data_IF_064751745727
#
_entry.id   IF_064751745727
#
_cell.length_a   1.000
_cell.length_b   1.000
_cell.length_c   1.000
_cell.angle_alpha   90.00
_cell.angle_beta   90.00
_cell.angle_gamma   90.00
#
_symmetry.space_group_name_H-M   'P 1'
#
loop_
_entity.id
_entity.type
_entity.pdbx_description
1 polymer ?
#
# COMPACT_ATOMS: atom_id res chain seq x y z
N UNK A 1 27.80 36.22 15.46
CA UNK A 1 27.16 36.28 13.98
C UNK A 1 27.56 34.92 13.71
N UNK A 2 28.59 33.97 14.33
CA UNK A 2 29.19 33.04 13.60
C UNK A 2 28.29 31.16 14.21
N UNK A 3 27.06 31.89 15.88
CA UNK A 3 26.73 30.82 16.05
C UNK A 3 25.39 30.76 15.35
N UNK A 4 24.98 31.59 14.41
CA UNK A 4 23.53 31.85 14.03
C UNK A 4 23.49 30.69 12.34
N UNK A 5 24.71 30.85 11.70
CA UNK A 5 25.07 29.96 11.16
C UNK A 5 24.69 28.52 10.97
N UNK A 6 25.71 28.47 12.41
CA UNK A 6 26.08 26.75 12.36
C UNK A 6 24.71 25.99 12.95
N UNK A 7 23.94 27.28 13.56
CA UNK A 7 22.05 26.60 14.00
C UNK A 7 21.39 26.16 13.15
N UNK A 8 21.71 27.16 11.99
CA UNK A 8 20.85 27.24 10.31
C UNK A 8 21.16 25.88 9.69
N UNK A 9 22.54 25.48 9.79
CA UNK A 9 23.28 24.54 8.83
C UNK A 9 23.05 23.20 9.22
N UNK A 10 23.14 23.05 10.89
CA UNK A 10 22.56 22.16 11.47
C UNK A 10 20.82 21.90 10.63
N UNK A 11 19.75 22.83 11.22
CA UNK A 11 18.01 22.65 10.95
C UNK A 11 18.55 22.17 9.40
N UNK A 12 19.02 22.70 8.63
CA UNK A 12 18.77 22.67 7.43
C UNK A 12 19.83 20.90 6.84
N UNK A 13 20.69 20.66 7.96
CA UNK A 13 20.91 19.49 7.30
C UNK A 13 19.83 18.42 8.23
N UNK A 14 19.43 18.07 8.64
CA UNK A 14 18.22 17.37 9.23
C UNK A 14 16.92 17.73 8.24
N UNK A 15 16.69 18.50 7.82
CA UNK A 15 15.44 18.99 6.76
C UNK A 15 15.81 17.82 5.65
N UNK A 16 17.41 17.80 5.13
CA UNK A 16 17.58 17.09 4.37
C UNK A 16 17.76 15.63 4.53
N UNK A 17 18.46 15.18 5.68
CA UNK A 17 18.03 14.02 5.55
C UNK A 17 16.71 13.70 6.39
N UNK A 18 15.96 14.35 6.27
CA UNK A 18 14.30 14.00 6.21
C UNK A 18 13.83 13.99 4.86
N UNK A 19 13.80 14.79 3.78
CA UNK A 19 13.49 14.83 2.87
C UNK A 19 13.68 13.48 1.74
N UNK A 20 14.62 12.22 2.23
CA UNK A 20 15.20 11.00 1.66
C UNK A 20 13.90 10.18 1.87
N UNK A 21 13.73 9.97 3.04
CA UNK A 21 12.21 8.55 3.28
C UNK A 21 11.00 9.81 3.17
N UNK A 22 11.16 11.38 2.88
CA UNK A 22 9.46 11.92 2.64
C UNK A 22 9.53 11.33 0.75
N UNK A 23 10.35 11.59 -0.11
CA UNK A 23 10.24 11.18 -0.90
C UNK A 23 9.26 9.77 -1.28
N UNK A 24 9.97 8.74 -0.44
CA UNK A 24 9.20 7.58 -0.68
C UNK A 24 7.84 7.17 -0.15
N UNK A 25 7.45 8.50 0.74
CA UNK A 25 5.99 8.50 0.93
C UNK A 25 5.16 9.19 -0.64
N UNK A 26 6.11 10.05 -1.06
CA UNK A 26 5.22 10.18 -2.42
C UNK A 26 5.21 8.91 -3.48
N UNK A 27 6.22 8.39 -3.17
CA UNK A 27 5.68 7.02 -4.34
C UNK A 27 4.27 6.04 -3.53
N UNK A 28 4.70 5.67 -2.39
CA UNK A 28 3.47 5.57 -1.35
C UNK A 28 2.09 5.44 -2.05
N UNK A 29 2.12 7.04 -2.06
CA UNK A 29 0.68 7.77 -2.56
C UNK A 29 0.56 7.32 -3.89
N UNK A 30 1.22 7.47 -4.79
CA UNK A 30 1.00 6.74 -5.92
C UNK A 30 0.61 5.56 -6.35
N UNK A 31 1.38 4.59 -5.11
CA UNK A 31 0.69 3.18 -5.60
C UNK A 31 -0.48 2.93 -4.70
N UNK A 32 -0.73 3.72 -3.78
CA UNK A 32 -2.07 3.72 -3.30
C UNK A 32 -2.95 4.28 -3.97
N UNK A 33 -2.70 5.05 -4.89
CA UNK A 33 -3.86 5.54 -5.73
C UNK A 33 -4.33 4.55 -6.83
N UNK A 34 -3.33 3.91 -7.27
CA UNK A 34 -3.35 2.93 -8.25
C UNK A 34 -4.48 1.71 -7.89
N UNK A 35 -3.71 1.44 -5.94
CA UNK A 35 -4.83 0.39 -5.37
C UNK A 35 -6.26 0.58 -5.55
N UNK A 36 -6.40 2.07 -4.83
CA UNK A 36 -7.76 2.45 -4.73
C UNK A 36 -8.53 2.68 -5.90
N UNK A 37 -7.81 2.65 -7.46
CA UNK A 37 -8.82 2.90 -8.26
C UNK A 37 -8.89 1.23 -8.69
N UNK A 38 -8.29 0.51 -8.70
CA UNK A 38 -8.29 -0.82 -8.96
C UNK A 38 -9.66 -1.49 -7.86
N UNK A 39 -9.99 -0.88 -6.76
CA UNK A 39 -10.47 -1.37 -5.86
C UNK A 39 -11.82 -1.14 -6.26
N UNK A 40 -11.67 0.17 -6.49
CA UNK A 40 -13.27 0.83 -6.79
C UNK A 40 -13.74 0.24 -7.78
N UNK A 41 -13.32 -0.35 -9.21
CA UNK A 41 -12.88 -1.33 -10.38
C UNK A 41 -13.77 -2.33 -9.88
N UNK A 42 -13.42 -3.02 -8.60
CA UNK A 42 -13.62 -4.51 -8.50
C UNK A 42 -15.42 -3.98 -7.20
N UNK A 43 -14.76 -3.44 -6.49
CA UNK A 43 -16.55 -3.08 -5.89
C UNK A 43 -17.46 -2.43 -7.02
N UNK A 44 -17.50 -1.48 -8.07
CA UNK A 44 -18.67 -1.51 -8.99
C UNK A 44 -18.80 -2.78 -9.96
N UNK A 45 -17.80 -3.55 -9.99
CA UNK A 45 -17.80 -4.74 -10.88
C UNK A 45 -18.95 -5.56 -10.41
N UNK A 46 -18.31 -5.40 -8.52
CA UNK A 46 -19.10 -6.63 -7.69
C UNK A 46 -20.45 -6.15 -7.34
N UNK A 47 -21.05 -4.81 -7.69
CA UNK A 47 -22.13 -3.97 -7.44
C UNK A 47 -23.07 -4.46 -8.66
N UNK A 48 -22.70 -3.74 -9.48
CA UNK A 48 -23.13 -4.47 -10.96
C UNK A 48 -24.03 -5.71 -10.85
N UNK A 49 -23.09 -6.90 -10.91
CA UNK A 49 -23.45 -7.93 -10.63
C UNK A 49 -24.35 -8.89 -9.76
N UNK A 50 -24.06 -8.36 -8.78
CA UNK A 50 -25.17 -8.40 -7.38
C UNK A 50 -26.74 -7.21 -7.54
N UNK A 51 -26.38 -6.41 -8.57
CA UNK A 51 -27.68 -5.85 -9.13
C UNK A 51 -28.54 -6.11 -9.93
N UNK A 52 -27.48 -7.18 -10.55
CA UNK A 52 -28.18 -8.28 -11.61
C UNK A 52 -28.92 -9.59 -10.96
N UNK A 53 -28.43 -10.10 -9.70
CA UNK A 53 -29.02 -10.69 -8.87
C UNK A 53 -30.10 -10.93 -7.81
N UNK A 54 -30.48 -9.86 -7.90
CA UNK A 54 -31.70 -9.37 -7.09
C UNK A 54 -32.48 -9.23 -7.53
N UNK A 55 -32.83 -9.31 -9.23
CA UNK A 55 -34.09 -10.11 -10.28
C UNK A 55 -34.16 -11.65 -9.77
N UNK A 56 -33.36 -12.45 -9.28
CA UNK A 56 -33.55 -13.68 -9.29
C UNK A 56 -33.33 -14.13 -8.12
N UNK A 57 -34.39 -14.13 -7.00
CA UNK A 57 -33.88 -15.27 -5.98
C UNK A 57 -34.35 -16.33 -6.06
N UNK A 58 -33.92 -17.83 -6.45
CA UNK A 58 -33.92 -19.08 -6.75
C UNK A 58 -33.70 -19.43 -5.38
N UNK A 59 -33.79 -20.17 -4.66
CA UNK A 59 -33.38 -20.32 -2.94
C UNK A 59 -32.50 -22.00 -3.36
N UNK A 60 -32.00 -22.34 -4.43
CA UNK A 60 -31.99 -23.95 -5.06
C UNK A 60 -30.49 -24.04 -5.23
N UNK A 61 -29.17 -22.89 -5.74
CA UNK A 61 -28.37 -23.08 -5.93
C UNK A 61 -26.77 -22.91 -5.15
N UNK A 62 -27.33 -23.79 -3.86
CA UNK A 62 -26.18 -23.28 -3.25
C UNK A 62 -25.06 -23.88 -2.41
N UNK A 63 -25.03 -24.71 -3.44
CA UNK A 63 -23.40 -26.10 -3.46
C UNK A 63 -22.76 -25.91 -4.43
N UNK A 64 -22.55 -24.87 -5.63
CA UNK A 64 -22.20 -24.85 -6.71
C UNK A 64 -21.61 -23.77 -6.66
N UNK A 65 -22.39 -22.53 -6.16
CA UNK A 65 -22.00 -21.56 -5.94
C UNK A 65 -20.98 -20.78 -4.70
N UNK A 66 -20.41 -21.99 -4.26
CA UNK A 66 -19.66 -21.78 -2.85
C UNK A 66 -18.37 -21.85 -3.32
N UNK A 67 -18.16 -22.87 -4.36
CA UNK A 67 -16.88 -22.53 -4.55
C UNK A 67 -16.40 -21.51 -5.53
N UNK A 68 -17.07 -21.11 -6.81
CA UNK A 68 -16.56 -19.48 -6.84
C UNK A 68 -16.59 -18.01 -6.12
N UNK A 69 -17.50 -18.63 -5.25
CA UNK A 69 -17.47 -17.10 -4.38
C UNK A 69 -16.35 -17.19 -3.47
N UNK A 70 -15.41 -18.46 -3.08
CA UNK A 70 -14.12 -18.71 -2.89
C UNK A 70 -13.04 -18.14 -3.22
N UNK A 71 -12.97 -18.32 -4.76
CA UNK A 71 -12.45 -18.10 -5.53
C UNK A 71 -11.99 -16.08 -5.43
N UNK A 72 -13.65 -15.95 -5.69
CA UNK A 72 -13.41 -14.52 -5.45
C UNK A 72 -13.69 -13.51 -4.61
N UNK A 73 -13.64 -14.34 -3.47
CA UNK A 73 -13.13 -13.63 -1.70
C UNK A 73 -11.19 -14.05 -1.86
N UNK A 74 -10.79 -14.61 -2.25
CA UNK A 74 -9.37 -14.74 -2.03
C UNK A 74 -8.60 -13.12 -2.93
N UNK A 75 -9.58 -13.28 -4.42
CA UNK A 75 -8.85 -12.16 -4.90
C UNK A 75 -9.04 -10.70 -4.54
N UNK A 76 -10.41 -10.08 -3.98
CA UNK A 76 -10.53 -9.30 -3.03
C UNK A 76 -9.57 -8.85 -1.80
N UNK A 77 -9.52 -10.31 -1.00
CA UNK A 77 -8.67 -10.13 0.13
C UNK A 77 -7.18 -9.84 -0.22
N UNK A 78 -6.71 -10.21 -1.40
CA UNK A 78 -5.33 -10.18 -1.84
C UNK A 78 -4.98 -8.26 -2.18
N UNK A 79 -6.29 -7.42 -2.57
CA UNK A 79 -5.65 -6.00 -2.84
C UNK A 79 -5.90 -5.24 -1.37
N UNK A 80 -7.13 -6.08 -0.71
CA UNK A 80 -7.26 -5.07 0.51
C UNK A 80 -6.01 -5.45 1.56
N UNK A 81 -5.38 -6.35 1.14
CA UNK A 81 -4.03 -6.77 2.05
C UNK A 81 -2.66 -5.98 1.90
N UNK A 82 -2.86 -5.72 0.40
CA UNK A 82 -1.61 -5.11 -0.17
C UNK A 82 -1.65 -3.24 0.56
N UNK A 83 -3.19 -2.80 0.24
CA UNK A 83 -3.67 -1.84 0.93
C UNK A 83 -3.26 -1.41 2.09
N UNK A 84 -3.37 -2.03 3.06
CA UNK A 84 -2.60 -2.87 4.36
C UNK A 84 -1.51 -2.58 4.95
N UNK A 85 -0.74 -3.22 4.17
CA UNK A 85 0.56 -3.31 3.91
C UNK A 85 1.17 -1.88 3.27
N UNK A 86 0.55 -1.30 2.33
CA UNK A 86 1.12 -0.07 2.13
C UNK A 86 0.96 1.10 3.19
N UNK A 87 -0.28 1.13 3.10
CA UNK A 87 -0.87 1.96 4.43
C UNK A 87 -0.02 2.01 5.64
N UNK A 88 0.67 0.70 6.62
CA UNK A 88 1.18 0.44 7.53
C UNK A 88 2.82 0.91 6.96
N UNK A 89 3.14 1.00 5.56
CA UNK A 89 4.20 1.16 5.24
C UNK A 89 4.51 2.72 5.76
N UNK A 90 3.54 3.55 4.99
CA UNK A 90 3.45 5.10 4.88
C UNK A 90 2.97 5.64 6.01
N UNK A 91 2.79 5.12 7.33
CA UNK A 91 3.01 5.29 8.59
C UNK A 91 4.18 4.98 9.24
N UNK A 92 4.69 4.06 9.06
CA UNK A 92 6.08 3.46 9.52
C UNK A 92 7.21 4.88 8.89
N UNK A 93 6.91 4.84 7.41
CA UNK A 93 8.01 6.14 7.35
C UNK A 93 7.12 7.28 7.96
N UNK A 94 6.25 7.67 8.07
CA UNK A 94 6.01 8.94 9.21
C UNK A 94 6.72 9.18 10.59
N UNK A 95 6.64 7.63 10.86
CA UNK A 95 7.41 7.58 12.50
C UNK A 95 8.84 8.21 11.97
N UNK A 96 9.20 7.26 11.22
CA UNK A 96 10.98 7.29 10.46
C UNK A 96 11.16 9.04 10.85
N UNK A 97 10.18 10.09 9.96
CA UNK A 97 10.74 11.30 9.84
C UNK A 97 10.63 12.03 11.05
N UNK A 98 9.46 11.67 11.84
CA UNK A 98 9.25 12.03 13.14
C UNK A 98 10.73 12.15 14.16
N UNK A 99 11.33 10.52 14.06
CA UNK A 99 12.46 10.37 14.75
C UNK A 99 14.13 10.57 14.19
N UNK A 100 14.09 11.14 13.24
CA UNK A 100 15.13 11.95 12.74
C UNK A 100 15.04 13.39 12.96
N UNK A 101 13.48 13.96 12.74
CA UNK A 101 13.57 15.34 13.46
C UNK A 101 13.79 15.48 14.61
N UNK A 102 13.31 14.24 15.49
CA UNK A 102 13.41 14.21 17.49
C UNK A 102 15.09 13.95 17.18
N UNK A 103 15.42 13.20 16.43
CA UNK A 103 17.58 12.98 16.64
C UNK A 103 18.05 13.84 16.47
N UNK A 104 17.82 15.18 15.92
CA UNK A 104 18.40 15.87 15.38
C UNK A 104 18.23 17.10 16.25
N UNK A 105 17.40 17.23 17.36
CA UNK A 105 16.91 18.28 18.24
C UNK A 105 17.47 17.89 19.13
N UNK A 106 17.07 16.98 19.72
CA UNK A 106 17.74 16.36 20.68
C UNK A 106 18.82 15.53 21.07
N UNK A 107 19.36 15.06 20.11
CA UNK A 107 20.69 13.73 20.09
C UNK A 107 20.32 12.66 20.69
N UNK A 108 19.14 12.36 20.46
CA UNK A 108 18.82 11.32 21.61
C UNK A 108 19.13 9.97 20.97
N UNK A 109 20.24 9.47 20.38
CA UNK A 109 20.70 8.31 19.74
C UNK A 109 20.14 7.23 19.13
N UNK A 110 18.58 7.83 18.00
CA UNK A 110 17.42 6.50 17.75
C UNK A 110 18.39 6.28 16.54
N UNK A 111 19.41 6.72 15.68
CA UNK A 111 19.86 5.92 14.88
C UNK A 111 19.22 4.42 14.45
N UNK A 112 19.56 3.59 15.62
CA UNK A 112 18.96 2.19 15.20
C UNK A 112 18.07 1.84 15.34
N UNK A 113 16.85 2.91 16.15
CA UNK A 113 15.73 2.96 15.53
C UNK A 113 15.17 3.30 14.54
N UNK A 114 15.59 4.37 14.01
CA UNK A 114 15.13 4.88 12.75
C UNK A 114 15.61 3.87 11.43
N UNK A 115 17.15 3.36 11.72
CA UNK A 115 17.14 2.65 10.90
C UNK A 115 16.42 0.99 10.14
N UNK A 116 15.92 0.50 11.56
CA UNK A 116 15.08 -0.58 11.76
C UNK A 116 13.93 -0.06 10.98
N UNK A 117 13.00 0.76 11.84
CA UNK A 117 11.82 1.32 11.06
C UNK A 117 11.76 1.35 9.69
N UNK A 118 12.76 2.00 9.06
CA UNK A 118 13.06 2.26 7.60
C UNK A 118 13.22 0.79 6.49
N UNK A 119 13.74 0.27 7.57
CA UNK A 119 14.42 -0.99 6.80
C UNK A 119 12.69 -2.24 7.32
N UNK A 120 12.23 -1.96 8.13
CA UNK A 120 10.97 -2.22 8.18
C UNK A 120 9.54 -1.67 6.85
N UNK A 121 9.10 -0.43 6.60
CA UNK A 121 8.92 0.21 5.93
C UNK A 121 9.33 -0.53 4.21
N UNK A 122 10.53 -0.05 4.08
CA UNK A 122 10.53 -0.76 2.86
C UNK A 122 10.12 -2.08 2.78
N UNK A 123 10.22 -2.91 3.77
CA UNK A 123 9.93 -4.88 3.45
C UNK A 123 8.07 -4.37 3.53
N UNK A 124 7.49 -3.63 4.07
CA UNK A 124 6.12 -3.57 4.05
C UNK A 124 5.58 -3.23 2.21
N UNK A 125 6.21 -2.12 1.49
CA UNK A 125 6.33 -1.57 0.86
C UNK A 125 6.24 -2.50 -0.51
N UNK A 126 7.37 -3.50 -0.38
CA UNK A 126 8.14 -4.71 -0.91
C UNK A 126 6.94 -5.41 -1.37
N UNK A 127 6.66 -6.29 -0.17
CA UNK A 127 5.03 -6.55 0.27
C UNK A 127 3.98 -6.43 -0.79
N UNK A 128 3.64 -5.54 -0.12
CA UNK A 128 2.51 -4.55 -1.13
C UNK A 128 2.66 -4.79 -2.75
N UNK A 129 3.53 -4.60 -3.54
CA UNK A 129 4.12 -4.55 -4.61
C UNK A 129 3.73 -6.08 -5.35
N UNK A 130 4.38 -6.73 -4.23
CA UNK A 130 4.43 -7.75 -4.50
C UNK A 130 3.18 -8.84 -4.59
N UNK A 131 2.61 -8.82 -4.27
CA UNK A 131 0.94 -8.59 -3.83
C UNK A 131 -0.06 -8.13 -4.73
N UNK A 132 0.46 -6.60 -5.42
CA UNK A 132 0.01 -6.04 -6.52
C UNK A 132 0.33 -6.78 -8.34
N UNK A 133 1.70 -7.60 -7.84
CA UNK A 133 2.19 -7.99 -9.22
C UNK A 133 1.32 -8.82 -9.42
N UNK A 134 1.46 -10.64 -8.16
CA UNK A 134 0.52 -11.20 -8.30
C UNK A 134 -1.00 -11.15 -9.01
N UNK A 135 -1.56 -10.13 -8.14
CA UNK A 135 -2.94 -9.84 -8.85
C UNK A 135 -2.96 -9.35 -10.03
N UNK A 136 -1.82 -8.51 -10.88
CA UNK A 136 -2.37 -8.18 -11.69
C UNK A 136 -1.49 -9.19 -12.97
N UNK A 137 -0.46 -10.09 -12.54
CA UNK A 137 -0.15 -11.46 -13.42
C UNK A 137 -1.83 -12.07 -13.57
N UNK A 138 -2.57 -12.33 -12.82
CA UNK A 138 -3.61 -13.19 -12.47
C UNK A 138 -5.04 -12.29 -13.60
N UNK A 139 -4.91 -11.36 -13.31
CA UNK A 139 -5.49 -11.07 -14.23
C UNK A 139 -5.49 -10.87 -16.09
N UNK A 140 -3.65 -10.53 -16.02
CA UNK A 140 -3.73 -10.75 -17.68
C UNK A 140 -3.86 -12.06 -18.14
N UNK A 141 -3.55 -13.36 -17.49
CA UNK A 141 -3.92 -14.66 -17.63
C UNK A 141 -5.39 -15.03 -18.01
N UNK A 142 -6.57 -14.23 -17.13
CA UNK A 142 -7.51 -14.44 -18.03
C UNK A 142 -8.10 -13.73 -19.45
N UNK A 143 -7.47 -12.82 -19.86
CA UNK A 143 -7.63 -11.99 -20.93
C UNK A 143 -7.36 -12.80 -22.15
N UNK A 144 -6.02 -13.32 -22.01
CA UNK A 144 -5.37 -14.65 -22.94
C UNK A 144 -6.23 -15.64 -23.20
N UNK A 145 -7.10 -16.33 -22.46
CA UNK A 145 -8.16 -17.50 -22.31
C UNK A 145 -9.52 -16.63 -23.05
N UNK A 146 -9.57 -15.83 -23.04
CA UNK A 146 -11.02 -15.11 -24.08
C UNK A 146 -10.85 -14.69 -25.35
N UNK A 147 -9.71 -14.36 -25.87
CA UNK A 147 -9.35 -14.58 -26.93
C UNK A 147 -8.93 -16.11 -27.65
N UNK A 148 -8.91 -16.65 -27.36
CA UNK A 148 -8.15 -18.11 -27.58
C UNK A 148 -9.63 -18.68 -27.80
N UNK A 149 -10.67 -19.12 -27.19
CA UNK A 149 -12.07 -19.80 -27.80
C UNK A 149 -13.08 -18.48 -28.30
#
# INVERSE_FOLDING_TARGET
WMNSLTSIDAVTGIIQASLTPVFLLVAIGSFLNVLSVRLGRIIDRKRAVGGQLGGVADAGLDSRMAGETARLRRRSGLILWSIRLCVSSAVSICIVVVALFLDGLATAGLGLWIAGLFMLAMLLITGGLACLLVEVGMAARQVQQTDAG
#
